data_IF_609753196906
#
_entry.id   IF_609753196906
#
_cell.length_a   1.000
_cell.length_b   1.000
_cell.length_c   1.000
_cell.angle_alpha   90.00
_cell.angle_beta   90.00
_cell.angle_gamma   90.00
#
_symmetry.space_group_name_H-M   'P 1'
#
loop_
_entity.id
_entity.type
_entity.pdbx_description
1 polymer ?
#
# COMPACT_ATOMS: atom_id res chain seq x y z
N UNK A 1 -0.88 23.17 -6.07
CA UNK A 1 0.30 21.90 -6.41
C UNK A 1 0.10 20.77 -5.11
N UNK A 2 -0.06 19.68 -5.18
CA UNK A 2 -0.10 19.24 -3.84
C UNK A 2 1.29 18.67 -3.55
N UNK A 3 1.80 18.11 -2.36
CA UNK A 3 3.29 17.62 -1.97
C UNK A 3 2.63 16.15 -1.31
N UNK A 4 3.18 15.29 -2.00
CA UNK A 4 2.51 13.91 -1.83
C UNK A 4 3.72 13.12 -1.15
N UNK A 5 3.03 12.58 0.42
CA UNK A 5 4.25 11.11 1.12
C UNK A 5 3.85 9.91 0.42
N UNK A 6 4.71 9.60 0.48
CA UNK A 6 4.15 8.17 -0.26
C UNK A 6 5.05 7.13 0.87
N UNK A 7 3.85 6.75 2.09
CA UNK A 7 5.20 5.46 2.80
C UNK A 7 4.90 4.33 3.35
N UNK A 8 6.13 3.91 2.91
CA UNK A 8 6.35 2.58 2.40
C UNK A 8 7.58 1.83 3.94
N UNK A 9 7.24 0.53 3.96
CA UNK A 9 7.94 -0.20 5.34
C UNK A 9 9.52 0.11 4.80
N UNK A 10 10.56 0.09 5.94
CA UNK A 10 11.76 0.57 5.61
C UNK A 10 12.55 -0.45 4.66
N UNK A 11 12.00 -2.03 4.48
CA UNK A 11 12.12 -2.94 4.01
C UNK A 11 11.35 -3.38 2.50
N UNK A 12 10.73 -2.39 2.39
CA UNK A 12 10.11 -2.38 0.83
C UNK A 12 10.48 -1.80 -0.01
N UNK A 13 10.66 -2.58 -1.51
CA UNK A 13 11.54 -2.12 -2.93
C UNK A 13 10.45 -1.40 -3.54
N UNK A 14 9.60 0.29 -3.45
CA UNK A 14 8.97 0.45 -4.05
C UNK A 14 9.34 0.41 -5.54
N UNK A 15 10.79 0.81 -6.04
CA UNK A 15 10.58 1.42 -7.17
C UNK A 15 12.34 0.63 -7.32
N UNK A 16 12.76 0.05 -8.45
CA UNK A 16 13.85 -0.20 -8.71
C UNK A 16 14.70 0.47 -10.05
N UNK A 17 15.83 0.34 -10.20
CA UNK A 17 16.58 0.78 -11.69
C UNK A 17 16.64 -0.06 -12.19
N UNK A 18 16.94 -0.36 -13.20
CA UNK A 18 16.92 -1.42 -14.57
C UNK A 18 17.59 -1.18 -15.83
N UNK A 19 18.09 -2.11 -16.30
CA UNK A 19 18.81 -1.80 -17.45
C UNK A 19 19.30 -0.44 -17.73
N UNK A 20 20.45 -0.92 -19.02
CA UNK A 20 21.44 0.00 -19.29
C UNK A 20 21.52 1.58 -19.02
N UNK A 21 20.44 2.06 -19.57
CA UNK A 21 19.86 3.28 -18.38
C UNK A 21 19.29 3.76 -17.97
N UNK A 22 19.26 2.38 -17.01
CA UNK A 22 19.13 2.80 -15.78
C UNK A 22 17.27 3.48 -14.97
N UNK A 23 16.42 3.12 -16.00
CA UNK A 23 15.49 3.66 -15.85
C UNK A 23 14.78 3.09 -14.64
N UNK A 24 14.26 4.08 -14.35
CA UNK A 24 13.18 3.68 -12.93
C UNK A 24 11.58 2.69 -13.47
N UNK A 25 11.78 1.30 -12.57
CA UNK A 25 9.96 0.64 -12.71
C UNK A 25 9.91 0.87 -11.20
N UNK A 26 8.53 -0.15 -11.24
CA UNK A 26 7.97 -0.50 -10.13
C UNK A 26 6.68 -1.89 -10.26
N UNK A 27 7.03 -2.88 -9.44
CA UNK A 27 5.89 -3.11 -9.66
C UNK A 27 4.22 -2.95 -9.00
N UNK A 28 4.25 -1.95 -8.78
CA UNK A 28 3.18 -1.46 -8.05
C UNK A 28 2.47 -0.03 -9.18
N UNK A 29 1.09 -0.22 -9.49
CA UNK A 29 0.76 0.42 -10.70
C UNK A 29 0.81 1.99 -9.76
N UNK A 30 0.76 2.17 -8.70
CA UNK A 30 1.12 3.47 -7.91
C UNK A 30 1.81 4.05 -8.43
N UNK A 31 2.91 3.77 -8.58
CA UNK A 31 3.97 4.59 -9.34
C UNK A 31 3.62 5.43 -10.41
N UNK A 32 3.08 4.61 -11.50
CA UNK A 32 2.74 5.22 -12.38
C UNK A 32 1.89 6.54 -12.73
N UNK A 33 1.27 5.90 -11.53
CA UNK A 33 0.17 7.05 -10.82
C UNK A 33 0.29 8.26 -10.74
N UNK A 34 1.94 8.08 -10.05
CA UNK A 34 2.53 8.67 -9.21
C UNK A 34 3.57 10.01 -10.10
N UNK A 35 3.83 9.22 -11.49
CA UNK A 35 4.64 9.69 -12.09
C UNK A 35 3.67 10.50 -12.85
N UNK A 36 2.67 10.24 -13.06
CA UNK A 36 1.58 10.97 -13.78
C UNK A 36 1.19 12.21 -12.69
N UNK A 37 1.25 12.44 -11.89
CA UNK A 37 0.65 13.24 -10.86
C UNK A 37 1.99 14.48 -10.90
N UNK A 38 3.28 13.55 -10.81
CA UNK A 38 4.50 14.53 -10.79
C UNK A 38 4.43 15.41 -12.72
N UNK A 39 4.01 14.73 -13.43
CA UNK A 39 3.78 15.42 -14.60
C UNK A 39 2.86 16.60 -14.63
N UNK A 40 2.07 16.33 -13.85
CA UNK A 40 0.88 17.62 -13.70
C UNK A 40 1.05 18.81 -12.52
N UNK A 41 2.33 18.44 -11.94
CA UNK A 41 3.13 19.74 -11.25
C UNK A 41 3.25 19.53 -9.62
N UNK A 42 2.32 18.05 -9.39
CA UNK A 42 2.52 17.61 -7.66
C UNK A 42 3.54 17.37 -7.55
N UNK A 43 4.02 17.42 -6.29
CA UNK A 43 5.58 16.86 -5.67
C UNK A 43 5.26 15.29 -5.22
N UNK A 44 6.14 14.30 -5.09
CA UNK A 44 6.08 12.83 -4.72
C UNK A 44 7.37 12.71 -3.87
N UNK A 45 7.37 12.68 -2.41
CA UNK A 45 8.13 11.56 -2.00
C UNK A 45 7.94 10.61 -1.18
N UNK A 46 8.62 9.69 -1.45
CA UNK A 46 8.73 8.46 -0.93
C UNK A 46 9.78 8.23 0.03
N UNK A 47 8.73 7.80 1.88
CA UNK A 47 9.00 8.06 3.10
C UNK A 47 9.05 6.31 3.24
N UNK A 48 10.91 5.52 3.57
CA UNK A 48 10.99 4.75 4.15
C UNK A 48 11.01 4.71 5.65
N UNK A 49 10.35 3.85 5.80
CA UNK A 49 9.81 4.16 7.46
C UNK A 49 9.36 5.09 8.08
N UNK A 50 8.96 5.29 9.43
CA UNK A 50 8.41 6.06 10.08
C UNK A 50 9.59 7.37 11.23
N UNK A 51 10.92 7.56 10.37
CA UNK A 51 11.68 8.17 11.19
C UNK A 51 11.92 9.69 10.94
N UNK A 52 11.67 9.81 9.11
CA UNK A 52 11.72 11.43 9.05
C UNK A 52 10.64 11.66 8.67
N UNK A 53 9.88 12.64 8.83
CA UNK A 53 8.85 13.33 8.27
C UNK A 53 8.46 14.45 7.77
N UNK A 54 8.40 14.60 6.81
CA UNK A 54 8.38 15.74 5.77
C UNK A 54 7.25 16.52 5.56
N UNK A 55 6.82 17.56 5.36
CA UNK A 55 5.73 18.28 5.06
C UNK A 55 4.98 17.55 4.09
N UNK A 56 3.81 16.93 3.75
CA UNK A 56 3.04 17.02 3.26
C UNK A 56 1.24 16.97 3.17
N UNK A 57 1.09 17.10 2.34
CA UNK A 57 -0.86 18.00 2.02
C UNK A 57 -1.63 16.41 2.47
N UNK A 58 -0.67 15.31 1.56
CA UNK A 58 -1.92 14.13 0.94
C UNK A 58 -0.17 13.24 1.92
N UNK A 59 -0.87 11.93 2.42
CA UNK A 59 -0.26 10.83 2.53
C UNK A 59 -0.84 9.95 1.63
N UNK A 60 0.01 9.18 1.45
CA UNK A 60 -0.13 7.58 0.74
C UNK A 60 -0.09 6.14 1.87
N UNK A 61 -0.83 5.62 2.83
CA UNK A 61 -0.27 4.19 3.41
C UNK A 61 -0.29 3.00 2.30
N UNK A 62 1.72 2.60 2.00
CA UNK A 62 1.49 1.69 0.53
C UNK A 62 2.51 1.22 1.38
N UNK A 63 2.48 0.17 2.65
CA UNK A 63 3.24 -0.93 3.26
C UNK A 63 3.00 -2.41 2.47
N UNK A 64 4.07 -2.64 1.91
CA UNK A 64 3.79 -4.10 0.83
C UNK A 64 3.70 -5.51 2.58
N UNK A 65 2.47 -5.30 3.14
CA UNK A 65 2.16 -6.11 4.15
C UNK A 65 0.42 -6.33 3.83
N UNK A 66 0.13 -7.88 4.04
CA UNK A 66 -0.97 -8.02 4.27
C UNK A 66 -1.74 -7.28 5.46
N UNK A 67 -1.11 -6.97 6.48
CA UNK A 67 -1.60 -6.20 7.90
C UNK A 67 -0.32 -5.26 7.67
N UNK A 68 -0.57 -4.09 7.84
CA UNK A 68 0.37 -2.66 8.24
C UNK A 68 0.72 -3.17 9.65
N UNK A 69 2.08 -2.86 10.12
CA UNK A 69 2.35 -2.46 11.39
C UNK A 69 1.81 -1.44 11.91
N UNK A 70 1.67 -1.23 13.23
CA UNK A 70 0.38 -0.56 13.76
C UNK A 70 1.28 0.93 14.06
N UNK A 71 2.36 0.41 14.31
CA UNK A 71 3.69 1.66 13.65
C UNK A 71 3.57 2.76 12.69
N UNK A 72 3.41 1.79 11.67
CA UNK A 72 2.89 2.95 10.29
C UNK A 72 1.51 3.50 10.39
N UNK A 73 0.59 2.52 10.59
CA UNK A 73 -0.43 3.35 10.65
C UNK A 73 -0.90 4.84 11.27
N UNK A 74 -0.06 4.55 12.74
CA UNK A 74 0.14 5.66 13.92
C UNK A 74 1.08 7.34 12.98
N UNK A 75 1.92 6.26 12.57
CA UNK A 75 2.76 7.39 11.75
C UNK A 75 1.69 8.43 10.44
N UNK A 76 1.36 7.57 9.81
CA UNK A 76 0.40 8.04 9.00
C UNK A 76 -0.55 9.02 9.17
N UNK A 77 -1.29 8.73 10.71
CA UNK A 77 -2.15 9.51 11.25
C UNK A 77 -1.90 10.83 11.57
N UNK A 78 -0.51 11.44 11.56
CA UNK A 78 0.37 12.44 11.90
C UNK A 78 0.02 13.38 10.67
N UNK A 79 -0.45 12.76 9.07
CA UNK A 79 -0.76 14.06 8.31
C UNK A 79 -2.02 14.09 7.93
N UNK A 80 -1.94 15.06 7.39
CA UNK A 80 -3.43 16.28 7.54
C UNK A 80 -4.28 15.12 6.87
N UNK A 81 -4.00 14.44 5.80
CA UNK A 81 -4.85 13.78 5.01
C UNK A 81 -3.94 12.17 4.64
N UNK A 82 -4.40 10.86 5.04
CA UNK A 82 -4.07 9.68 4.36
C UNK A 82 -4.82 8.93 3.58
N UNK A 83 -4.20 8.21 2.77
CA UNK A 83 -5.10 7.53 2.09
C UNK A 83 -4.57 6.04 2.23
N UNK A 84 -5.69 4.81 2.08
CA UNK A 84 -5.80 3.92 2.54
C UNK A 84 -5.31 3.80 4.53
N UNK A 85 -5.55 4.79 5.06
CA UNK A 85 -5.61 4.27 6.43
C UNK A 85 -6.24 3.14 6.90
N UNK A 86 -7.89 3.46 6.49
CA UNK A 86 -8.78 2.43 6.72
C UNK A 86 -8.35 0.91 5.69
N UNK A 87 -7.68 0.64 5.48
CA UNK A 87 -7.01 -0.39 4.39
C UNK A 87 -6.09 -1.50 5.16
N UNK A 88 -5.57 -0.75 6.13
CA UNK A 88 -4.51 -1.06 7.39
C UNK A 88 -4.55 -2.89 7.71
N UNK A 89 -5.82 -3.81 7.17
CA UNK A 89 -5.65 -5.27 6.98
C UNK A 89 -6.53 -5.30 5.40
N UNK A 90 -5.86 -5.99 4.97
CA UNK A 90 -6.31 -6.26 3.94
C UNK A 90 -6.63 -8.13 3.63
N UNK A 91 -6.50 -8.78 4.83
CA UNK A 91 -6.45 -10.29 4.67
C UNK A 91 -7.59 -10.14 4.09
N UNK A 92 -8.27 -11.58 3.34
CA UNK A 92 -9.25 -11.91 2.83
C UNK A 92 -10.33 -11.98 3.41
N UNK A 93 -10.13 -12.54 5.10
CA UNK A 93 -11.39 -12.43 5.89
C UNK A 93 -11.99 -11.32 6.66
N UNK A 94 -11.26 -9.87 6.75
CA UNK A 94 -11.76 -9.05 6.80
C UNK A 94 -12.35 -8.59 5.78
N UNK A 95 -11.39 -8.75 4.78
CA UNK A 95 -11.82 -7.75 3.49
C UNK A 95 -13.68 -8.06 2.33
N UNK A 96 -12.94 -9.30 2.76
CA UNK A 96 -14.17 -10.11 1.84
C UNK A 96 -15.51 -10.05 2.43
N UNK A 97 -17.18 -10.12 1.87
CA UNK A 97 -17.85 -10.40 1.86
C UNK A 97 -18.83 -11.83 1.83
N UNK A 98 -18.03 -12.31 1.04
CA UNK A 98 -17.93 -13.67 0.57
C UNK A 98 -17.24 -14.94 1.65
N UNK A 99 -17.12 -14.46 2.71
CA UNK A 99 -16.18 -15.50 3.66
C UNK A 99 -17.52 -16.76 4.04
N UNK A 100 -17.02 -17.79 3.84
CA UNK A 100 -18.86 -18.77 4.43
C UNK A 100 -18.19 -19.46 5.84
N UNK A 101 -18.78 -19.21 6.46
CA UNK A 101 -18.60 -19.70 8.17
C UNK A 101 -19.40 -20.90 8.34
N UNK A 102 -19.59 -20.99 9.81
CA UNK A 102 -20.34 -22.34 10.42
C UNK A 102 -22.09 -22.40 10.21
N UNK A 103 -22.78 -21.17 10.09
CA UNK A 103 -23.68 -20.75 9.92
C UNK A 103 -24.43 -20.63 8.40
N UNK A 104 -23.05 -20.21 7.80
CA UNK A 104 -23.49 -20.19 6.16
C UNK A 104 -24.02 -21.60 5.41
N UNK A 105 -25.41 -21.91 4.89
CA UNK A 105 -25.75 -22.98 4.30
C UNK A 105 -25.11 -23.10 2.88
N UNK A 106 -24.16 -22.84 2.68
CA UNK A 106 -23.28 -22.50 1.04
C UNK A 106 -23.43 -24.40 1.16
N UNK A 107 -23.87 -24.78 0.07
CA UNK A 107 -23.86 -26.07 -0.82
C UNK A 107 -22.98 -26.18 -2.03
N UNK A 108 -22.63 -25.11 -2.46
CA UNK A 108 -22.10 -24.93 -4.10
C UNK A 108 -20.62 -25.45 -4.45
N UNK A 109 -20.27 -25.17 -5.13
CA UNK A 109 -18.34 -25.19 -5.31
C UNK A 109 -18.13 -24.05 -4.56
N UNK A 110 -16.66 -24.42 -4.08
CA UNK A 110 -16.19 -22.95 -3.31
C UNK A 110 -14.62 -22.72 -4.02
N UNK A 111 -14.45 -21.34 -3.61
CA UNK A 111 -12.39 -21.05 -3.89
C UNK A 111 -12.23 -20.70 -2.80
N UNK A 112 -11.31 -21.79 -2.70
CA UNK A 112 -10.54 -22.11 -1.26
C UNK A 112 -9.23 -20.71 -1.72
N UNK A 113 -9.17 -19.68 -0.86
CA UNK A 113 -8.09 -18.67 -0.98
C UNK A 113 -7.09 -18.67 0.40
N UNK A 114 -5.99 -18.48 0.58
CA UNK A 114 -5.34 -17.97 1.76
C UNK A 114 -5.65 -16.55 2.71
N UNK A 115 -5.79 -16.63 3.97
CA UNK A 115 -6.26 -15.24 4.77
C UNK A 115 -5.41 -14.24 4.03
N UNK A 116 -4.01 -14.70 3.73
CA UNK A 116 -3.14 -13.51 3.47
C UNK A 116 -3.09 -13.34 1.61
N UNK A 117 -2.77 -11.72 1.57
CA UNK A 117 -2.94 -11.41 0.73
C UNK A 117 -1.75 -11.47 -0.61
N UNK A 118 -1.52 -11.88 -1.57
CA UNK A 118 -0.65 -12.51 -2.49
C UNK A 118 0.55 -13.50 -1.47
N UNK A 119 -0.75 -14.62 -1.21
CA UNK A 119 0.22 -16.07 -0.31
C UNK A 119 0.56 -15.88 0.59
N UNK A 120 0.83 -13.80 1.04
CA UNK A 120 1.44 -13.85 2.45
C UNK A 120 3.24 -13.42 1.96
N UNK A 121 3.27 -13.26 0.54
CA UNK A 121 5.00 -13.13 -0.49
C UNK A 121 4.72 -11.43 -0.56
N UNK A 122 6.35 -10.60 -0.46
CA UNK A 122 6.02 -9.63 -1.12
C UNK A 122 5.83 -9.60 -2.76
N UNK A 123 5.26 -8.55 -2.70
CA UNK A 123 5.17 -8.01 -4.77
C UNK A 123 6.52 -7.38 -5.13
#
# INVERSE_FOLDING_TARGET
MARIAVITHEFDVFERRRGPLLRRDSPYMLFDLLEELKRRGHSVRIVAGTSARPEADIAILHVDATVAPPEYVEYARTYPFCLNIGAADISKRRVSGAVIDKDHGWRGPVIVKSSLNNLGTRE
#
